data_IF_250839371159
#
_entry.id   IF_250839371159
#
_cell.length_a   1.000
_cell.length_b   1.000
_cell.length_c   1.000
_cell.angle_alpha   90.00
_cell.angle_beta   90.00
_cell.angle_gamma   90.00
#
_symmetry.space_group_name_H-M   'P 1'
#
loop_
_entity.id
_entity.type
_entity.pdbx_description
1 polymer ?
#
# COMPACT_ATOMS: atom_id res chain seq x y z
N UNK A 1 -5.47 -4.50 -9.94
CA UNK A 1 -5.27 -3.97 -8.73
C UNK A 1 -5.11 -2.67 -8.94
N UNK A 2 -4.84 -1.29 -7.82
CA UNK A 2 -4.22 -0.28 -7.88
C UNK A 2 -3.79 -0.74 -6.28
N UNK A 3 -2.54 -0.14 -5.74
CA UNK A 3 -1.90 0.03 -4.70
C UNK A 3 -2.27 1.66 -3.99
N UNK A 4 -2.61 1.91 -3.28
CA UNK A 4 -2.82 3.42 -2.55
C UNK A 4 -1.95 3.21 -1.45
N UNK A 5 -1.26 4.14 -1.09
CA UNK A 5 -0.65 4.20 0.21
C UNK A 5 -0.55 5.59 0.75
N UNK A 6 -1.56 5.61 2.37
CA UNK A 6 -1.72 6.80 3.08
C UNK A 6 -0.52 7.04 3.94
N UNK A 7 0.32 8.23 3.87
CA UNK A 7 1.21 8.03 5.23
C UNK A 7 0.82 9.86 6.02
N UNK A 8 0.86 10.01 7.28
CA UNK A 8 1.00 11.12 8.15
C UNK A 8 2.28 11.11 8.67
N UNK A 9 3.28 12.18 8.04
CA UNK A 9 4.44 13.03 8.50
C UNK A 9 3.89 14.08 9.31
N UNK A 10 4.94 14.13 10.04
CA UNK A 10 5.08 15.57 10.94
C UNK A 10 5.60 16.92 9.76
N UNK A 11 5.07 18.06 9.97
CA UNK A 11 5.36 19.31 9.03
C UNK A 11 6.80 18.56 9.33
N UNK A 12 7.72 18.96 7.92
CA UNK A 12 8.51 19.36 8.15
C UNK A 12 8.62 21.33 7.43
N UNK A 13 7.90 21.75 6.80
CA UNK A 13 6.93 23.48 6.43
C UNK A 13 6.05 23.47 7.24
N UNK A 14 5.82 22.58 7.64
CA UNK A 14 3.88 23.27 8.86
C UNK A 14 4.87 23.08 10.00
N UNK A 15 4.03 24.05 11.23
CA UNK A 15 3.94 24.18 12.49
C UNK A 15 3.52 23.49 13.19
N UNK A 16 3.62 21.70 12.89
CA UNK A 16 2.75 21.07 13.38
C UNK A 16 3.93 19.86 13.92
N UNK A 17 4.03 20.16 15.53
CA UNK A 17 4.99 18.75 15.81
C UNK A 17 4.50 17.48 15.93
N UNK A 18 3.42 16.84 15.76
CA UNK A 18 2.52 15.84 15.21
C UNK A 18 1.79 15.88 14.00
N UNK A 19 2.28 14.37 13.19
CA UNK A 19 1.60 14.11 12.20
C UNK A 19 -0.80 14.74 12.77
N UNK A 20 -0.93 15.48 11.22
CA UNK A 20 -2.41 15.80 11.43
C UNK A 20 -2.80 15.59 10.42
N UNK A 21 -4.40 16.09 10.31
CA UNK A 21 -4.94 15.58 9.11
C UNK A 21 -4.85 16.94 8.14
N UNK A 22 -3.62 17.82 8.44
CA UNK A 22 -4.53 19.24 7.79
C UNK A 22 -2.86 18.92 6.04
N UNK A 23 -2.15 17.94 6.32
CA UNK A 23 -1.17 17.58 5.19
C UNK A 23 -1.12 15.53 5.52
N UNK A 24 -1.16 15.24 4.57
CA UNK A 24 -0.84 14.05 3.97
C UNK A 24 -0.22 13.57 2.84
N UNK A 25 0.56 12.41 2.60
CA UNK A 25 0.95 12.30 1.48
C UNK A 25 0.32 10.53 0.81
N UNK A 26 0.40 11.22 -0.73
CA UNK A 26 -0.11 9.76 -0.96
C UNK A 26 0.29 8.88 -2.19
N UNK A 27 0.64 8.07 -1.88
CA UNK A 27 1.68 7.43 -3.09
C UNK A 27 0.69 6.42 -4.17
N UNK A 28 0.25 6.75 -5.25
CA UNK A 28 -0.42 5.72 -6.17
C UNK A 28 0.28 5.15 -6.99
N UNK A 29 0.55 4.00 -7.14
CA UNK A 29 1.10 2.58 -7.35
C UNK A 29 0.27 1.99 -8.42
N UNK A 30 0.43 2.34 -9.94
CA UNK A 30 -0.44 1.37 -10.64
C UNK A 30 0.43 0.33 -11.59
N UNK A 31 -0.48 -0.47 -11.39
CA UNK A 31 0.11 -2.30 -11.61
C UNK A 31 0.67 -1.97 -13.27
N UNK A 32 2.05 -2.72 -13.23
CA UNK A 32 2.36 -2.97 -14.63
C UNK A 32 2.14 -4.72 -15.37
N UNK A 33 1.41 -4.24 -16.21
CA UNK A 33 1.21 -5.93 -17.17
C UNK A 33 0.25 -6.63 -15.55
N UNK A 34 -0.36 -6.40 -14.69
CA UNK A 34 -1.53 -6.45 -13.38
C UNK A 34 -0.12 -7.53 -12.47
N UNK A 35 1.24 -7.07 -12.76
CA UNK A 35 1.75 -7.54 -11.88
C UNK A 35 1.44 -7.94 -10.07
N UNK A 36 0.93 -6.97 -9.52
CA UNK A 36 0.07 -7.05 -7.98
C UNK A 36 -1.12 -8.40 -7.98
N UNK A 37 -2.06 -7.96 -8.99
CA UNK A 37 -2.75 -9.02 -9.33
C UNK A 37 -2.34 -10.41 -8.90
N UNK A 38 -1.35 -10.85 -9.98
CA UNK A 38 -0.71 -12.20 -10.17
C UNK A 38 -0.08 -12.21 -8.52
N UNK A 39 0.78 -10.95 -8.04
CA UNK A 39 1.14 -11.65 -6.73
C UNK A 39 0.34 -11.60 -5.74
N UNK A 40 -0.58 -10.85 -5.61
CA UNK A 40 -1.48 -11.53 -4.79
C UNK A 40 -2.53 -12.71 -4.83
N UNK A 41 -2.62 -13.23 -5.70
CA UNK A 41 -3.31 -14.55 -5.87
C UNK A 41 -1.99 -15.73 -5.87
N UNK A 42 -0.48 -15.47 -5.93
CA UNK A 42 0.46 -16.45 -5.50
C UNK A 42 0.13 -16.25 -3.82
N UNK A 43 0.56 -15.70 -3.18
CA UNK A 43 0.30 -15.31 -1.69
C UNK A 43 -0.95 -16.07 -1.06
N UNK A 44 -2.18 -15.44 -1.64
CA UNK A 44 -3.34 -16.14 -1.65
C UNK A 44 -3.26 -17.87 -1.70
N UNK A 45 -2.60 -18.44 -2.93
CA UNK A 45 -2.36 -20.47 -3.03
C UNK A 45 -1.43 -20.46 -1.90
N UNK A 46 -0.47 -19.76 -1.81
CA UNK A 46 0.83 -20.04 -0.19
C UNK A 46 -0.12 -20.05 0.96
N UNK A 47 -1.15 -19.35 1.41
CA UNK A 47 -1.81 -18.79 2.80
C UNK A 47 -2.87 -19.89 3.00
N UNK A 48 -3.29 -20.18 1.48
CA UNK A 48 -4.80 -21.13 1.73
C UNK A 48 -4.73 -22.03 1.17
N UNK A 49 -4.04 -22.74 0.15
CA UNK A 49 -3.77 -23.91 -0.94
C UNK A 49 -3.00 -24.34 -0.69
N UNK A 50 -2.40 -24.11 0.24
CA UNK A 50 -0.86 -25.00 0.44
C UNK A 50 -0.88 -26.63 0.72
N UNK A 51 -2.27 -27.06 0.73
CA UNK A 51 -2.48 -28.48 1.23
C UNK A 51 -3.57 -29.35 0.53
N UNK A 52 -2.84 -28.87 -1.42
CA UNK A 52 -3.10 -29.88 -2.09
C UNK A 52 -2.17 -31.08 -2.64
N UNK A 53 -1.93 -32.09 -1.34
CA UNK A 53 -1.63 -33.00 -1.71
C UNK A 53 -2.37 -34.16 -1.23
#
# INVERSE_FOLDING_TARGET
VVLIEFDHQRGIALDDDEPTRNHIHTVVRTPNGNDYGKDLLRLHREQHHRNGV
#
